data_IF_834517584887
#
_entry.id   IF_834517584887
#
_cell.length_a   1.000
_cell.length_b   1.000
_cell.length_c   1.000
_cell.angle_alpha   90.00
_cell.angle_beta   90.00
_cell.angle_gamma   90.00
#
_symmetry.space_group_name_H-M   'P 1'
#
loop_
_entity.id
_entity.type
_entity.pdbx_description
1 polymer ?
#
# COMPACT_ATOMS: atom_id res chain seq x y z
N UNK A 1 -4.51 -11.91 -9.32
CA UNK A 1 -3.90 -11.09 -7.94
C UNK A 1 -2.11 -10.41 -8.54
N UNK A 2 -2.27 -9.22 -8.11
CA UNK A 2 -1.02 -8.35 -8.25
C UNK A 2 -0.66 -7.77 -6.92
N UNK A 3 0.90 -8.23 -7.54
CA UNK A 3 1.58 -8.09 -6.17
C UNK A 3 2.72 -6.73 -6.77
N UNK A 4 2.71 -6.01 -5.75
CA UNK A 4 3.95 -4.54 -5.94
C UNK A 4 4.76 -4.74 -4.74
N UNK A 5 5.93 -4.47 -5.52
CA UNK A 5 6.99 -3.52 -4.06
C UNK A 5 6.68 -2.93 -3.24
N UNK A 6 7.12 -2.93 -2.24
CA UNK A 6 6.40 -1.28 -1.51
C UNK A 6 7.99 -0.51 -1.69
N UNK A 7 8.10 0.82 -2.37
CA UNK A 7 9.15 1.37 -2.16
C UNK A 7 9.29 2.56 -0.72
N UNK A 8 10.71 2.39 -0.36
CA UNK A 8 10.92 3.08 0.84
C UNK A 8 10.95 2.01 2.03
N UNK A 9 10.52 0.88 1.99
CA UNK A 9 10.39 -0.06 3.49
C UNK A 9 11.77 -1.44 2.64
N UNK A 10 11.69 -1.93 3.57
CA UNK A 10 12.51 -3.17 3.78
C UNK A 10 11.22 -4.57 3.46
N UNK A 11 11.53 -5.50 2.67
CA UNK A 11 10.61 -6.68 2.50
C UNK A 11 9.01 -6.44 2.34
N UNK A 12 8.70 -4.68 1.83
CA UNK A 12 7.44 -4.39 1.59
C UNK A 12 6.96 -4.82 0.50
N UNK A 13 5.82 -5.89 0.35
CA UNK A 13 4.86 -6.30 -0.53
C UNK A 13 3.36 -5.73 -0.91
N UNK A 14 2.85 -5.17 -1.67
CA UNK A 14 1.08 -5.30 -1.20
C UNK A 14 0.87 -6.29 -2.31
N UNK A 15 -0.23 -7.05 -1.93
CA UNK A 15 -1.03 -7.74 -2.88
C UNK A 15 -2.40 -7.06 -2.53
N UNK A 16 -2.98 -7.35 -4.48
CA UNK A 16 -4.35 -6.69 -4.35
C UNK A 16 -4.89 -7.91 -5.67
N UNK A 17 -6.50 -8.03 -5.05
CA UNK A 17 -7.20 -8.97 -5.83
C UNK A 17 -8.35 -8.23 -6.13
N UNK A 18 -8.69 -8.18 -7.43
CA UNK A 18 -10.15 -7.75 -7.60
C UNK A 18 -10.90 -8.46 -7.58
N UNK A 19 -11.93 -7.94 -6.71
CA UNK A 19 -13.34 -8.70 -6.18
C UNK A 19 -14.51 -8.03 -6.42
N UNK A 20 -15.34 -7.94 -7.38
CA UNK A 20 -16.11 -7.59 -8.52
C UNK A 20 -15.91 -6.18 -8.41
N UNK A 21 -16.59 -4.92 -7.63
CA UNK A 21 -16.21 -3.33 -8.41
C UNK A 21 -15.06 -3.11 -6.85
N UNK A 22 -14.35 -3.65 -6.47
CA UNK A 22 -13.49 -3.50 -5.20
C UNK A 22 -11.99 -4.45 -5.28
N UNK A 23 -11.44 -4.09 -5.33
CA UNK A 23 -9.63 -3.86 -4.82
C UNK A 23 -9.80 -4.60 -3.09
N UNK A 24 -9.27 -6.10 -2.95
CA UNK A 24 -9.00 -6.15 -1.50
C UNK A 24 -7.56 -5.81 -1.74
N UNK A 25 -6.94 -5.28 -0.69
CA UNK A 25 -5.58 -5.00 -0.48
C UNK A 25 -5.21 -5.49 0.75
N UNK A 26 -3.73 -6.07 0.63
CA UNK A 26 -2.98 -6.98 1.96
C UNK A 26 -1.73 -6.43 1.68
N UNK A 27 -0.56 -5.21 2.35
CA UNK A 27 0.09 -5.00 2.54
C UNK A 27 0.78 -5.20 3.32
N UNK A 28 2.43 -5.81 3.56
CA UNK A 28 2.60 -5.81 4.83
C UNK A 28 4.49 -5.14 4.71
N UNK A 29 5.19 -5.15 5.52
CA UNK A 29 6.25 -4.40 5.89
C UNK A 29 7.09 -4.71 7.04
N UNK A 30 8.76 -4.92 6.79
CA UNK A 30 9.02 -4.95 8.15
C UNK A 30 9.13 -3.47 8.88
N UNK A 31 8.94 -3.62 10.43
CA UNK A 31 8.69 -2.28 11.37
C UNK A 31 9.72 -1.52 11.41
N UNK A 32 10.84 -1.15 11.09
CA UNK A 32 11.51 -0.26 10.97
C UNK A 32 11.46 1.24 11.70
N UNK A 33 10.34 1.48 11.90
CA UNK A 33 9.61 2.80 11.98
C UNK A 33 9.38 3.13 13.63
N UNK A 34 9.57 4.20 14.02
CA UNK A 34 8.83 4.66 15.57
C UNK A 34 7.42 5.46 15.42
N UNK A 35 7.39 5.78 14.14
CA UNK A 35 6.29 6.50 13.75
C UNK A 35 5.27 5.88 12.43
N UNK A 36 4.04 6.43 12.57
CA UNK A 36 3.18 5.43 11.30
C UNK A 36 3.68 6.41 9.97
N UNK A 37 3.58 5.37 9.11
CA UNK A 37 3.72 6.23 7.65
C UNK A 37 2.35 5.73 6.80
N UNK A 38 2.44 6.10 5.87
CA UNK A 38 1.17 6.11 5.21
C UNK A 38 1.69 5.49 4.05
N UNK A 39 0.75 4.56 3.15
CA UNK A 39 0.94 3.76 1.97
C UNK A 39 0.27 4.41 0.78
N UNK A 40 0.70 4.79 -0.45
CA UNK A 40 -0.01 4.97 -1.27
C UNK A 40 0.41 4.88 -2.52
N UNK A 41 -0.56 4.41 -3.12
CA UNK A 41 -0.09 3.81 -4.46
C UNK A 41 0.01 5.11 -5.64
N UNK A 42 0.41 5.32 -6.56
CA UNK A 42 0.65 6.40 -7.87
C UNK A 42 0.90 5.53 -9.23
N UNK A 43 -0.18 6.06 -9.42
CA UNK A 43 -0.64 5.37 -11.13
C UNK A 43 -1.26 6.55 -12.37
N UNK A 44 -0.44 6.94 -13.15
CA UNK A 44 -0.82 7.85 -14.37
C UNK A 44 -1.05 9.08 -14.07
N UNK A 45 0.05 9.42 -12.61
CA UNK A 45 -0.34 10.76 -12.05
C UNK A 45 -1.56 11.05 -11.07
N UNK A 46 -2.07 9.67 -10.90
CA UNK A 46 -2.97 9.85 -9.43
C UNK A 46 -1.78 9.23 -8.71
N UNK A 47 -2.42 10.26 -7.28
CA UNK A 47 -1.81 9.51 -5.89
C UNK A 47 -3.15 9.57 -5.44
N UNK A 48 -3.22 8.01 -5.04
CA UNK A 48 -3.94 7.21 -3.33
C UNK A 48 -3.61 7.29 -2.56
N UNK A 49 -4.28 7.89 -1.19
CA UNK A 49 -4.38 7.05 0.05
C UNK A 49 -4.42 5.72 0.54
N UNK A 50 -3.48 4.71 0.53
CA UNK A 50 -4.18 3.49 1.28
C UNK A 50 -4.14 3.40 2.60
N UNK A 51 -3.83 4.22 3.33
CA UNK A 51 -3.72 4.02 4.78
C UNK A 51 -2.62 3.85 5.37
N UNK A 52 -2.55 4.04 7.24
CA UNK A 52 -1.72 3.76 7.60
C UNK A 52 -1.74 1.93 8.18
N UNK A 53 -0.64 1.54 7.92
CA UNK A 53 -0.27 0.44 8.47
C UNK A 53 -0.35 -0.32 10.02
N UNK A 54 -1.12 -1.25 10.44
CA UNK A 54 -0.57 -1.15 12.31
C UNK A 54 0.28 -2.12 12.37
N UNK A 55 1.03 -1.67 13.66
CA UNK A 55 1.86 -2.81 13.74
C UNK A 55 1.02 -4.43 14.27
N UNK A 56 1.94 -5.15 13.80
CA UNK A 56 1.31 -6.48 13.91
C UNK A 56 2.91 -7.30 14.44
N UNK A 57 2.68 -7.65 15.44
CA UNK A 57 4.37 -8.36 16.01
C UNK A 57 5.73 -7.39 15.43
N UNK A 58 6.32 -8.16 14.94
CA UNK A 58 7.54 -7.21 13.97
C UNK A 58 7.44 -6.57 12.69
N UNK A 59 6.01 -6.75 12.17
CA UNK A 59 5.71 -6.19 10.93
C UNK A 59 4.54 -5.08 11.00
N UNK A 60 4.46 -4.08 10.06
CA UNK A 60 3.62 -3.40 9.70
C UNK A 60 2.24 -3.95 8.54
N UNK A 61 1.15 -4.17 8.97
CA UNK A 61 0.00 -5.19 7.98
C UNK A 61 -1.10 -3.70 8.05
N UNK A 62 -1.22 -3.63 6.54
CA UNK A 62 -2.66 -3.06 6.30
C UNK A 62 -3.43 -3.51 5.13
N UNK A 63 -5.18 -3.83 5.86
CA UNK A 63 -5.92 -4.64 5.19
C UNK A 63 -7.27 -4.03 4.72
N UNK A 64 -7.19 -3.15 3.09
CA UNK A 64 -8.30 -2.81 3.38
C UNK A 64 -8.71 -2.86 2.12
N UNK A 65 -10.10 -2.06 1.76
CA UNK A 65 -10.87 -2.36 0.44
C UNK A 65 -11.19 -1.06 -0.29
N UNK A 66 -11.06 -1.20 -1.65
CA UNK A 66 -11.74 0.28 -2.11
C UNK A 66 -11.59 0.17 -3.38
N UNK A 67 -12.28 0.77 -3.80
CA UNK A 67 -13.47 0.84 -5.18
C UNK A 67 -12.00 1.04 -6.58
N UNK A 68 -12.58 0.28 -6.94
CA UNK A 68 -11.74 0.16 -8.56
C UNK A 68 -11.42 1.14 -9.41
N UNK A 69 -12.59 1.95 -8.96
CA UNK A 69 -13.01 3.36 -9.46
C UNK A 69 -12.28 4.44 -9.07
N UNK A 70 -12.12 4.50 -7.51
CA UNK A 70 -11.21 5.27 -6.82
C UNK A 70 -9.25 4.45 -6.88
N UNK A 71 -9.16 3.73 -7.00
CA UNK A 71 -7.72 2.97 -7.38
C UNK A 71 -7.44 2.63 -8.41
N UNK A 72 -7.17 3.02 -9.40
CA UNK A 72 -7.13 2.08 -10.86
C UNK A 72 -5.92 1.52 -10.65
N UNK A 73 -5.75 0.04 -9.87
CA UNK A 73 -4.48 -0.17 -10.30
C UNK A 73 -4.31 -0.91 -10.94
N UNK A 74 -2.79 -0.37 -11.67
CA UNK A 74 -2.16 -1.15 -13.31
C UNK A 74 -0.72 -1.84 -13.16
N UNK A 75 -0.24 -2.35 -14.13
CA UNK A 75 0.83 -3.00 -14.27
C UNK A 75 2.21 -1.48 -13.54
N UNK A 76 1.32 -0.29 -13.96
CA UNK A 76 2.69 0.24 -13.65
C UNK A 76 2.80 1.09 -12.31
N UNK A 77 1.50 1.03 -11.65
CA UNK A 77 1.82 1.08 -10.30
C UNK A 77 2.49 0.96 -9.45
N UNK A 78 2.88 2.23 -8.64
CA UNK A 78 3.68 2.37 -7.85
C UNK A 78 3.26 2.21 -6.42
N UNK A 79 4.01 1.96 -5.36
CA UNK A 79 3.50 1.48 -4.02
C UNK A 79 4.81 2.42 -3.28
N UNK A 80 4.40 3.66 -2.58
CA UNK A 80 5.30 4.43 -2.26
C UNK A 80 4.59 4.43 -0.21
N UNK A 81 5.73 4.78 0.27
CA UNK A 81 5.70 5.29 1.47
C UNK A 81 5.88 7.07 1.77
N UNK A 82 4.56 7.64 2.32
CA UNK A 82 4.30 9.01 2.72
C UNK A 82 5.35 8.98 3.98
N UNK A 83 6.50 9.49 3.77
CA UNK A 83 7.36 9.88 5.41
C UNK A 83 7.36 10.98 5.05
N UNK A 84 7.08 11.81 5.82
CA UNK A 84 7.37 13.29 6.08
C UNK A 84 8.65 13.34 6.91
N UNK A 85 10.08 14.07 6.16
CA UNK A 85 10.53 14.51 7.53
C UNK A 85 10.28 15.41 8.00
N UNK A 86 10.46 15.33 9.19
CA UNK A 86 10.87 16.73 10.06
C UNK A 86 11.79 17.27 9.40
#
# INVERSE_FOLDING_TARGET
MHEYPIEGVQDGTLRAEKDGLYWKIDASCTRDWDHPIRLLAETDGIRVNLGVPQPEGEKLRLQCRLSARSCPLSDGTRIRTDQQPE
#
